data_IF_389715678800
#
_entry.id   IF_389715678800
#
_cell.length_a   1.000
_cell.length_b   1.000
_cell.length_c   1.000
_cell.angle_alpha   90.00
_cell.angle_beta   90.00
_cell.angle_gamma   90.00
#
_symmetry.space_group_name_H-M   'P 1'
#
loop_
_entity.id
_entity.type
_entity.pdbx_description
1 polymer ?
#
# COMPACT_ATOMS: atom_id res chain seq x y z
N UNK A 1 -46.42 -1.87 -28.24
CA UNK A 1 -45.10 -2.48 -27.97
C UNK A 1 -44.33 -1.81 -27.34
N UNK A 2 -44.18 -2.10 -25.99
CA UNK A 2 -43.02 -1.47 -25.24
C UNK A 2 -41.98 -1.52 -24.93
N UNK A 3 -40.87 -0.81 -25.45
CA UNK A 3 -39.32 -0.86 -25.02
C UNK A 3 -39.03 -0.61 -24.10
N UNK A 4 -38.35 -1.95 -23.76
CA UNK A 4 -37.67 -1.56 -22.27
C UNK A 4 -36.44 -0.72 -22.20
N UNK A 5 -36.10 0.22 -21.24
CA UNK A 5 -34.94 0.45 -21.23
C UNK A 5 -33.60 -0.36 -20.66
N UNK A 6 -33.14 -0.88 -21.31
CA UNK A 6 -31.59 -1.23 -21.10
C UNK A 6 -31.01 -1.05 -19.43
N UNK A 7 -30.81 -1.47 -18.66
CA UNK A 7 -30.38 -0.88 -17.52
C UNK A 7 -28.93 -0.85 -17.60
N UNK A 8 -28.14 -0.28 -16.93
CA UNK A 8 -26.70 0.27 -16.88
C UNK A 8 -25.99 -1.01 -16.60
N UNK A 9 -25.72 -1.96 -17.39
CA UNK A 9 -25.22 -3.30 -16.87
C UNK A 9 -23.86 -2.78 -16.36
N UNK A 10 -24.06 -3.10 -14.81
CA UNK A 10 -22.92 -3.22 -14.31
C UNK A 10 -21.76 -4.10 -14.59
N UNK A 11 -20.47 -3.81 -15.33
CA UNK A 11 -19.94 -4.94 -15.70
C UNK A 11 -18.62 -4.67 -14.26
N UNK A 12 -19.47 -5.89 -13.22
CA UNK A 12 -18.84 -6.54 -12.57
C UNK A 12 -17.23 -7.13 -13.06
N UNK A 13 -16.16 -6.81 -13.21
CA UNK A 13 -15.35 -7.51 -13.58
C UNK A 13 -15.22 -8.78 -12.44
N UNK A 14 -15.25 -9.97 -13.15
CA UNK A 14 -16.12 -10.99 -12.75
C UNK A 14 -14.90 -11.83 -12.04
N UNK A 15 -15.23 -11.84 -10.55
CA UNK A 15 -14.64 -12.64 -9.43
C UNK A 15 -13.13 -13.37 -10.19
N UNK A 16 -12.31 -12.74 -10.27
CA UNK A 16 -10.84 -14.27 -10.20
C UNK A 16 -10.91 -14.06 -8.72
N UNK A 17 -11.20 -15.74 -8.30
CA UNK A 17 -11.12 -16.21 -6.92
C UNK A 17 -9.29 -16.91 -6.71
N UNK A 18 -8.66 -16.56 -7.83
CA UNK A 18 -7.66 -17.59 -7.61
C UNK A 18 -5.93 -16.95 -8.06
N UNK A 19 -5.89 -15.86 -6.89
CA UNK A 19 -4.40 -15.73 -7.22
C UNK A 19 -4.12 -15.41 -8.19
N UNK A 20 -4.74 -15.01 -9.13
CA UNK A 20 -3.97 -14.74 -10.31
C UNK A 20 -3.12 -13.64 -10.73
N UNK A 21 -2.54 -13.69 -11.40
CA UNK A 21 -0.94 -12.61 -12.25
C UNK A 21 -1.53 -11.19 -11.66
N UNK A 22 -0.60 -10.64 -11.28
CA UNK A 22 -0.83 -9.14 -10.88
C UNK A 22 -0.12 -8.79 -11.77
N UNK A 23 -1.33 -7.91 -12.59
CA UNK A 23 -0.72 -6.53 -13.74
C UNK A 23 -1.24 -5.24 -13.38
N UNK A 24 -0.76 -4.37 -14.40
CA UNK A 24 -1.71 -2.96 -14.56
C UNK A 24 -3.19 -3.33 -15.27
N UNK A 25 -3.71 -2.79 -14.59
CA UNK A 25 -5.45 -3.12 -15.13
C UNK A 25 -5.61 -1.60 -16.44
N UNK A 26 -4.14 -0.91 -16.89
CA UNK A 26 -4.04 -0.09 -18.24
C UNK A 26 -3.59 -0.82 -19.09
N UNK A 27 -2.39 -1.12 -19.10
CA UNK A 27 -1.75 -1.58 -20.00
C UNK A 27 -1.60 -3.19 -20.20
N UNK A 28 -1.96 -3.61 -19.47
CA UNK A 28 -2.08 -5.26 -19.06
C UNK A 28 -0.35 -5.89 -18.47
N UNK A 29 0.58 -5.34 -18.36
CA UNK A 29 1.68 -5.65 -18.26
C UNK A 29 2.09 -5.40 -16.87
N UNK A 30 3.11 -6.89 -16.66
CA UNK A 30 4.18 -6.87 -14.77
C UNK A 30 4.84 -6.90 -15.36
N UNK A 31 5.55 -6.02 -16.40
CA UNK A 31 7.16 -6.07 -16.29
C UNK A 31 7.31 -4.79 -15.46
N UNK A 32 6.95 -3.89 -15.40
CA UNK A 32 7.08 -2.27 -14.73
C UNK A 32 6.54 -2.46 -13.49
N UNK A 33 5.91 -2.87 -13.22
CA UNK A 33 5.27 -3.12 -11.94
C UNK A 33 6.34 -2.63 -10.32
N UNK A 34 6.14 -1.62 -9.64
CA UNK A 34 6.70 -1.53 -8.15
C UNK A 34 5.57 -2.14 -7.10
N UNK A 35 6.11 -3.09 -6.09
CA UNK A 35 5.45 -3.52 -4.84
C UNK A 35 5.45 -2.49 -4.18
N UNK A 36 4.65 -2.13 -3.32
CA UNK A 36 4.87 -1.31 -2.37
C UNK A 36 3.72 -1.82 -0.62
N UNK A 37 2.89 -2.50 -0.85
CA UNK A 37 2.48 -2.91 0.07
C UNK A 37 1.75 -4.30 -0.11
N UNK A 38 1.99 -5.21 0.82
CA UNK A 38 1.06 -6.58 0.85
C UNK A 38 1.38 -7.23 2.30
N UNK A 39 -0.20 -7.28 2.51
CA UNK A 39 -0.97 -7.57 3.72
C UNK A 39 -1.56 -8.58 3.63
N UNK A 40 -2.25 -9.59 4.08
CA UNK A 40 -2.64 -10.89 4.58
C UNK A 40 -4.16 -10.32 4.45
N UNK A 41 -5.18 -10.72 2.98
CA UNK A 41 -6.61 -10.21 3.39
C UNK A 41 -7.43 -11.32 3.79
N UNK A 42 -7.18 -12.27 4.66
CA UNK A 42 -7.65 -13.53 5.25
C UNK A 42 -6.83 -14.18 6.10
N UNK A 43 -7.38 -14.93 6.83
CA UNK A 43 -6.62 -16.28 7.45
C UNK A 43 -6.33 -17.08 6.93
N UNK A 44 -5.49 -18.25 7.08
CA UNK A 44 -5.36 -19.37 6.88
C UNK A 44 -6.76 -20.58 6.11
N UNK A 45 -6.43 -20.75 5.02
CA UNK A 45 -5.51 -21.74 4.54
C UNK A 45 -5.90 -20.79 2.78
N UNK A 46 -6.63 -20.25 2.45
CA UNK A 46 -6.64 -19.55 2.00
C UNK A 46 -6.54 -17.96 1.52
N UNK A 47 -4.96 -18.22 1.50
CA UNK A 47 -4.13 -16.50 1.97
C UNK A 47 -4.41 -16.05 0.70
N UNK A 48 -5.25 -15.54 0.05
CA UNK A 48 -4.66 -14.10 -0.42
C UNK A 48 -4.02 -12.85 -0.07
N UNK A 49 -3.07 -12.22 -0.75
CA UNK A 49 -2.61 -10.98 -0.60
C UNK A 49 -3.32 -9.81 -1.05
N UNK A 50 -3.71 -8.76 -0.03
CA UNK A 50 -3.73 -7.32 -0.61
C UNK A 50 -2.40 -7.37 -1.05
N UNK A 51 -2.56 -6.72 -1.90
CA UNK A 51 -1.39 -5.94 -2.75
C UNK A 51 -0.89 -4.32 -3.46
N UNK A 52 -0.64 -3.59 -2.50
CA UNK A 52 -0.49 -2.41 -3.40
C UNK A 52 1.04 -2.75 -4.08
N UNK A 53 0.43 -2.15 -5.63
CA UNK A 53 1.32 -1.74 -6.48
C UNK A 53 1.25 -0.49 -7.89
N UNK A 54 2.39 -0.29 -8.22
CA UNK A 54 2.64 0.93 -9.11
C UNK A 54 3.27 0.71 -10.08
N UNK A 55 2.55 1.06 -11.77
CA UNK A 55 2.95 1.01 -12.93
C UNK A 55 3.98 2.08 -13.29
N UNK A 56 4.97 2.02 -13.45
CA UNK A 56 6.03 3.15 -13.66
C UNK A 56 5.61 3.30 -14.99
N UNK A 57 5.24 2.63 -16.11
CA UNK A 57 4.98 3.01 -17.33
C UNK A 57 3.65 3.87 -17.59
N UNK A 58 2.28 3.68 -16.73
CA UNK A 58 1.01 3.96 -16.61
C UNK A 58 1.34 5.42 -15.74
N UNK A 59 1.82 5.50 -15.02
CA UNK A 59 2.38 6.13 -13.82
C UNK A 59 0.92 6.22 -12.70
N UNK A 60 0.35 4.78 -12.53
CA UNK A 60 -1.17 4.33 -12.14
C UNK A 60 -0.96 3.66 -10.86
N UNK A 61 -1.49 4.10 -9.70
CA UNK A 61 -1.47 2.89 -8.58
C UNK A 61 -2.79 2.22 -8.87
N UNK A 62 -2.26 1.49 -7.99
CA UNK A 62 -3.39 0.25 -7.86
C UNK A 62 -3.35 -0.94 -6.41
N UNK A 63 -4.59 -1.36 -6.07
CA UNK A 63 -4.79 -2.40 -5.42
C UNK A 63 -5.13 -3.78 -6.04
N UNK A 64 -4.76 -4.77 -5.54
CA UNK A 64 -5.30 -6.04 -6.11
C UNK A 64 -5.56 -6.72 -4.72
N UNK A 65 -5.76 -8.05 -5.21
CA UNK A 65 -5.72 -9.17 -4.66
C UNK A 65 -4.49 -10.28 -5.53
N UNK A 66 -3.67 -11.18 -4.81
CA UNK A 66 -3.10 -11.84 -5.53
C UNK A 66 -2.87 -13.61 -4.53
N UNK A 67 -2.33 -14.14 -4.92
CA UNK A 67 -1.89 -15.66 -4.43
C UNK A 67 -0.47 -15.09 -4.08
N UNK A 68 0.48 -15.80 -2.95
CA UNK A 68 1.75 -15.56 -2.75
C UNK A 68 2.35 -15.99 -3.49
N UNK A 69 2.36 -16.72 -5.00
CA UNK A 69 3.27 -17.38 -6.28
C UNK A 69 3.35 -15.84 -6.76
N UNK A 70 2.01 -15.49 -6.90
CA UNK A 70 1.89 -13.91 -7.95
C UNK A 70 3.07 -13.31 -7.59
N UNK A 71 2.85 -12.75 -5.91
CA UNK A 71 3.08 -11.58 -5.28
C UNK A 71 4.82 -11.96 -5.53
N UNK A 72 5.18 -12.94 -5.80
CA UNK A 72 6.81 -13.57 -5.25
C UNK A 72 7.22 -13.37 -6.80
N UNK A 73 6.11 -13.98 -7.77
CA UNK A 73 6.97 -13.54 -9.13
C UNK A 73 7.49 -12.39 -9.60
N UNK A 74 6.60 -11.04 -9.12
CA UNK A 74 6.75 -9.96 -9.74
C UNK A 74 8.07 -9.78 -8.65
N UNK A 75 8.12 -9.70 -7.34
CA UNK A 75 8.99 -9.55 -6.39
C UNK A 75 10.13 -10.29 -6.59
N UNK A 76 10.37 -11.44 -7.03
CA UNK A 76 11.97 -11.97 -7.52
C UNK A 76 12.32 -10.99 -8.84
N UNK A 77 11.69 -10.48 -9.49
CA UNK A 77 12.29 -9.66 -10.62
C UNK A 77 12.29 -8.28 -10.57
N UNK A 78 12.26 -7.59 -9.01
CA UNK A 78 12.28 -6.76 -8.43
C UNK A 78 14.24 -6.74 -7.97
N UNK A 79 15.09 -6.76 -9.06
CA UNK A 79 16.33 -6.29 -8.62
C UNK A 79 17.02 -5.08 -7.27
N UNK A 80 16.15 -4.39 -7.02
CA UNK A 80 15.78 -3.36 -5.72
C UNK A 80 14.41 -3.22 -6.00
N UNK A 81 13.38 -3.32 -5.06
CA UNK A 81 11.91 -2.40 -4.32
C UNK A 81 12.70 -0.99 -4.83
N UNK A 82 12.15 -0.34 -5.35
CA UNK A 82 12.97 1.38 -5.47
C UNK A 82 11.77 1.70 -4.17
N UNK A 83 12.17 1.76 -3.34
CA UNK A 83 11.45 2.82 -2.10
C UNK A 83 11.06 1.88 -1.08
N UNK A 84 10.29 1.92 -0.34
CA UNK A 84 10.33 1.40 0.99
C UNK A 84 8.94 -0.06 0.59
N UNK A 85 9.13 -1.07 1.18
CA UNK A 85 7.77 -1.76 0.79
C UNK A 85 7.63 -2.24 2.63
N UNK A 86 6.06 -2.19 2.56
CA UNK A 86 5.45 -2.33 3.84
C UNK A 86 5.00 -4.09 3.91
N UNK A 87 5.32 -4.77 4.62
CA UNK A 87 4.61 -6.16 4.70
C UNK A 87 4.35 -6.56 5.94
N UNK A 88 2.86 -6.59 6.33
CA UNK A 88 2.72 -6.57 7.57
C UNK A 88 3.20 -5.32 8.56
N UNK A 89 3.52 -5.50 9.66
CA UNK A 89 4.38 -4.31 10.36
C UNK A 89 5.59 -4.03 9.83
N UNK A 90 6.11 -4.76 8.99
CA UNK A 90 7.70 -4.33 9.09
C UNK A 90 7.77 -3.25 7.79
N UNK A 91 8.75 -2.41 7.63
CA UNK A 91 9.30 -1.57 6.56
C UNK A 91 10.18 -2.02 5.78
N UNK A 92 10.34 -2.30 4.93
CA UNK A 92 11.89 -3.14 4.70
C UNK A 92 12.28 -2.20 2.92
N UNK A 93 13.45 -1.95 3.15
CA UNK A 93 14.24 -1.22 2.13
C UNK A 93 15.64 -1.81 1.82
N UNK A 94 16.59 -1.94 0.43
CA UNK A 94 17.41 -2.74 -0.10
C UNK A 94 16.85 -3.47 0.31
N UNK A 95 15.71 -4.39 0.43
CA UNK A 95 15.75 -5.92 0.77
C UNK A 95 15.45 -6.46 2.03
N UNK A 96 15.88 -5.24 3.29
CA UNK A 96 16.30 -5.92 4.76
C UNK A 96 14.96 -5.10 5.33
N UNK A 97 14.58 -5.55 6.37
CA UNK A 97 13.82 -4.55 6.86
C UNK A 97 14.72 -3.41 8.42
N UNK A 98 14.07 -2.51 8.33
CA UNK A 98 14.64 -1.04 8.21
C UNK A 98 14.52 -1.08 10.20
N UNK A 99 15.50 -1.10 10.83
CA UNK A 99 15.83 -1.00 12.36
C UNK A 99 14.87 0.32 12.55
N UNK A 100 14.48 0.15 14.21
CA UNK A 100 13.94 1.63 14.46
C UNK A 100 14.80 1.97 15.44
N UNK A 101 15.36 2.93 15.85
CA UNK A 101 16.33 3.96 15.60
C UNK A 101 16.41 4.77 16.73
N UNK A 102 14.73 5.49 17.09
CA UNK A 102 13.95 6.02 17.98
C UNK A 102 12.62 6.10 17.62
N UNK A 103 11.97 7.17 18.84
CA UNK A 103 10.31 7.43 18.60
C UNK A 103 10.67 9.27 19.25
N UNK A 104 9.78 9.54 18.42
CA UNK A 104 9.61 10.99 18.78
C UNK A 104 8.18 11.45 19.07
N UNK A 105 7.32 12.04 20.02
CA UNK A 105 5.93 12.61 20.12
C UNK A 105 6.00 13.64 19.28
N UNK A 106 5.55 13.91 18.18
CA UNK A 106 4.99 14.93 17.19
C UNK A 106 3.40 15.57 17.33
N UNK A 107 3.20 16.93 17.48
CA UNK A 107 2.14 17.65 17.28
C UNK A 107 1.91 17.69 15.84
N UNK A 108 0.76 17.12 15.42
CA UNK A 108 0.11 17.22 14.16
C UNK A 108 -0.85 18.62 14.66
N UNK A 109 -0.65 20.37 13.63
CA UNK A 109 -1.43 20.65 13.95
C UNK A 109 -2.24 20.63 12.83
N UNK A 110 -3.62 20.91 12.17
CA UNK A 110 -4.61 20.40 11.68
C UNK A 110 -5.17 22.09 11.17
N UNK A 111 -4.80 22.23 9.93
CA UNK A 111 -5.11 23.76 9.19
C UNK A 111 -6.70 23.84 8.86
N UNK A 112 -7.19 24.58 9.83
CA UNK A 112 -8.96 24.86 10.00
C UNK A 112 -9.48 24.07 10.26
N UNK A 113 -8.99 23.52 11.92
CA UNK A 113 -9.95 23.69 12.43
C UNK A 113 -10.45 24.37 13.68
N UNK A 114 -8.92 25.59 13.67
CA UNK A 114 -9.37 26.66 14.09
C UNK A 114 -9.80 28.04 13.70
N UNK A 115 -11.54 27.66 13.98
CA UNK A 115 -12.10 28.66 13.61
C UNK A 115 -12.75 29.50 15.28
N UNK A 116 -11.79 29.05 16.28
CA UNK A 116 -11.81 29.38 17.48
C UNK A 116 -10.90 30.28 18.36
N UNK A 117 -10.53 31.00 20.00
CA UNK A 117 -9.48 31.36 20.04
C UNK A 117 -8.07 30.37 20.05
N UNK A 118 -6.92 30.66 20.22
CA UNK A 118 -6.12 29.86 20.11
C UNK A 118 -6.11 28.76 20.86
N UNK A 119 -6.88 29.18 22.67
CA UNK A 119 -6.54 27.94 23.38
C UNK A 119 -7.97 26.82 23.14
N UNK A 120 -8.67 26.68 22.06
CA UNK A 120 -9.24 25.69 21.08
C UNK A 120 -8.88 24.80 20.14
N UNK A 121 -7.47 24.95 19.78
CA UNK A 121 -6.83 24.30 19.12
C UNK A 121 -6.30 23.09 19.41
N UNK A 122 -7.17 21.88 19.01
CA UNK A 122 -7.05 20.35 19.42
C UNK A 122 -5.57 20.02 18.23
N UNK A 123 -4.47 20.03 19.20
CA UNK A 123 -3.30 19.05 18.72
C UNK A 123 -3.45 18.18 18.91
N UNK A 124 -3.43 16.99 18.04
CA UNK A 124 -3.23 15.60 17.85
C UNK A 124 -1.87 15.11 18.60
N UNK A 125 -1.80 14.40 19.37
CA UNK A 125 -0.11 14.22 19.82
C UNK A 125 -0.04 13.16 18.94
N UNK A 126 1.18 12.57 18.24
CA UNK A 126 1.33 11.32 17.47
C UNK A 126 2.45 11.21 17.84
N UNK A 127 3.03 9.66 18.71
CA UNK A 127 4.23 9.12 18.74
C UNK A 127 4.26 8.53 17.26
N UNK A 128 5.95 9.04 16.55
CA UNK A 128 6.47 8.50 15.36
C UNK A 128 7.45 7.86 15.55
N UNK A 129 7.87 6.91 15.19
CA UNK A 129 8.90 6.08 15.18
C UNK A 129 9.85 6.22 14.06
N UNK A 130 11.26 6.41 14.34
CA UNK A 130 12.71 6.69 13.41
C UNK A 130 12.58 5.33 13.26
N UNK A 131 12.71 5.35 11.69
CA UNK A 131 13.01 3.75 10.90
C UNK A 131 14.84 3.66 10.01
N UNK A 132 15.37 3.28 10.46
CA UNK A 132 16.49 3.69 9.15
C UNK A 132 17.43 2.20 8.73
N UNK A 133 17.71 2.38 7.11
CA UNK A 133 17.65 1.06 6.66
C UNK A 133 19.67 1.23 6.71
N UNK A 134 20.51 0.21 6.41
CA UNK A 134 21.55 -0.04 6.48
C UNK A 134 22.20 0.76 5.52
N UNK A 135 21.54 1.52 4.57
CA UNK A 135 22.11 2.59 3.53
C UNK A 135 22.23 3.66 3.48
N UNK A 136 21.39 4.34 4.74
CA UNK A 136 21.28 5.65 5.33
C UNK A 136 20.05 5.93 5.55
N UNK A 137 18.99 5.36 4.24
CA UNK A 137 17.80 6.29 4.25
C UNK A 137 17.14 6.05 5.60
N UNK A 138 16.10 7.26 5.77
CA UNK A 138 15.60 7.37 6.87
C UNK A 138 14.43 7.46 6.43
N UNK A 139 13.39 7.07 7.50
CA UNK A 139 11.95 7.73 7.53
C UNK A 139 11.58 7.60 8.84
N UNK A 140 10.34 8.77 9.37
CA UNK A 140 9.37 8.78 10.04
C UNK A 140 7.78 8.21 9.88
N UNK A 141 7.77 7.15 10.57
CA UNK A 141 5.70 6.45 10.70
C UNK A 141 5.41 6.55 12.01
N UNK A 142 4.22 6.63 12.48
CA UNK A 142 3.45 6.64 13.14
C UNK A 142 3.74 5.12 13.92
N UNK A 143 4.04 5.54 15.41
CA UNK A 143 3.67 4.03 16.19
C UNK A 143 2.30 3.76 15.92
N UNK A 144 2.22 2.41 15.58
CA UNK A 144 1.16 1.77 15.85
C UNK A 144 1.01 1.42 17.49
N UNK A 145 0.60 2.12 18.61
CA UNK A 145 0.02 1.72 19.82
C UNK A 145 -1.23 -0.11 19.81
#
# INVERSE_FOLDING_TARGET
MPIHPEGPGTNRPNGLADGGPIACARCGSDGTLTLHSITAAGPPPDVLLEVGYSCDACNLHHVGRAGVAAVAAVFNRLHSPKGVLVFGRHYIHCGLPMQKIGSEVRRLSVPGLSAGPPEDAVGVYLTAQVLRCSCGFQMDVPEQG
#
